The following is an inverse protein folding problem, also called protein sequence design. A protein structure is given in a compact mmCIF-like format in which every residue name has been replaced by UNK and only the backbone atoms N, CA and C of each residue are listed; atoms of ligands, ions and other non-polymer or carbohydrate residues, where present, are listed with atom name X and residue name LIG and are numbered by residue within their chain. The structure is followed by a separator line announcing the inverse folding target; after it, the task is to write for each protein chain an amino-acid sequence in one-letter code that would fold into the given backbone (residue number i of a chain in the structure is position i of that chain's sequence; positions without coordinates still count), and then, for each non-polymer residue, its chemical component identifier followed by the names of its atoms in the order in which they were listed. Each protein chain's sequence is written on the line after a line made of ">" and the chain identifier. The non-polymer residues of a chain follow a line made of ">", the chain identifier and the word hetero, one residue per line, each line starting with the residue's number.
data_IF_603067251099
#
_entry.id   IF_603067251099
#
_cell.length_a   1.000
_cell.length_b   1.000
_cell.length_c   1.000
_cell.angle_alpha   90.00
_cell.angle_beta   90.00
_cell.angle_gamma   90.00
#
_symmetry.space_group_name_H-M   'P 1'
#
loop_
_entity.id
_entity.type
_entity.pdbx_description
1 polymer ?
#
# COMPACT_ATOMS: atom_id res chain seq x y z
N UNK A 1 -40.85 -12.51 -0.45
CA UNK A 1 -40.51 -10.80 0.00
C UNK A 1 -40.84 -10.48 -0.77
N UNK A 2 -42.29 -9.63 -0.41
CA UNK A 2 -42.46 -8.13 -0.63
C UNK A 2 -41.38 -7.55 -1.22
N UNK A 3 -41.31 -6.91 -2.41
CA UNK A 3 -40.64 -5.86 -2.61
C UNK A 3 -41.01 -4.59 -2.62
N UNK A 4 -40.45 -4.09 -1.81
CA UNK A 4 -41.46 -2.70 -0.99
C UNK A 4 -40.77 -1.29 -2.02
N UNK A 5 -41.24 -1.52 -3.30
CA UNK A 5 -41.44 -0.48 -3.96
C UNK A 5 -41.31 1.14 -3.71
N UNK A 6 -42.01 1.39 -2.38
CA UNK A 6 -42.24 2.53 -2.16
C UNK A 6 -41.07 2.94 -0.94
N UNK A 7 -40.20 1.65 -0.13
CA UNK A 7 -39.21 1.98 -0.03
C UNK A 7 -37.96 2.00 -1.45
N UNK A 8 -37.56 1.46 -1.89
CA UNK A 8 -36.76 1.89 -2.52
C UNK A 8 -37.05 3.63 -3.44
N UNK A 9 -38.37 3.84 -3.69
CA UNK A 9 -38.50 5.51 -4.51
C UNK A 9 -38.02 6.32 -3.24
N UNK A 10 -38.53 5.76 -1.84
CA UNK A 10 -38.03 7.17 -0.82
C UNK A 10 -36.70 7.34 -0.88
N UNK A 11 -35.77 6.39 -0.53
CA UNK A 11 -34.22 5.97 -0.24
C UNK A 11 -33.63 6.75 -1.77
N UNK A 12 -34.31 6.62 -2.60
CA UNK A 12 -33.44 7.18 -4.31
C UNK A 12 -33.86 8.89 -4.46
N UNK A 13 -35.17 8.99 -3.50
CA UNK A 13 -35.47 10.27 -3.75
C UNK A 13 -34.48 10.72 -2.74
N UNK A 14 -34.28 10.99 -1.20
CA UNK A 14 -32.93 10.75 -0.37
C UNK A 14 -31.63 11.29 -1.11
N UNK A 15 -31.54 10.18 -1.73
CA UNK A 15 -30.07 10.00 -2.79
C UNK A 15 -30.08 11.66 -3.88
N UNK A 16 -30.99 11.70 -4.36
CA UNK A 16 -31.18 12.23 -5.25
C UNK A 16 -31.38 14.07 -4.61
N UNK A 17 -31.83 14.10 -3.29
CA UNK A 17 -31.42 14.96 -2.64
C UNK A 17 -30.36 15.48 -2.38
N UNK A 18 -29.32 14.53 -1.54
CA UNK A 18 -27.94 14.69 -1.33
C UNK A 18 -27.17 15.21 -2.05
N UNK A 19 -27.49 14.63 -3.41
CA UNK A 19 -26.74 14.99 -4.87
C UNK A 19 -26.50 16.22 -5.19
N UNK A 20 -28.14 17.05 -5.04
CA UNK A 20 -28.14 18.05 -5.13
C UNK A 20 -27.68 18.71 -4.53
N UNK A 21 -27.83 18.87 -3.05
CA UNK A 21 -27.17 19.76 -2.15
C UNK A 21 -25.40 19.62 -2.05
N UNK A 22 -24.73 18.17 -2.42
CA UNK A 22 -23.72 18.14 -1.99
C UNK A 22 -23.04 18.60 -3.77
N UNK A 23 -23.46 18.90 -4.64
CA UNK A 23 -23.07 19.87 -6.23
C UNK A 23 -23.60 21.18 -5.93
N UNK A 24 -24.46 21.89 -5.42
CA UNK A 24 -24.47 23.19 -4.69
C UNK A 24 -23.41 23.77 -3.93
N UNK A 25 -23.17 22.98 -3.01
CA UNK A 25 -22.07 23.15 -1.87
C UNK A 25 -20.42 23.36 -2.96
N UNK A 26 -20.70 22.24 -3.64
CA UNK A 26 -18.98 22.28 -4.69
C UNK A 26 -18.76 23.22 -5.56
N UNK A 27 -19.80 23.84 -5.79
CA UNK A 27 -20.59 25.39 -7.00
C UNK A 27 -20.30 26.62 -6.25
N UNK A 28 -20.10 26.44 -4.79
CA UNK A 28 -20.54 27.68 -3.85
C UNK A 28 -21.46 28.34 -3.85
N UNK A 29 -22.71 27.45 -4.39
CA UNK A 29 -23.56 28.22 -4.28
C UNK A 29 -25.05 27.90 -3.00
N UNK A 30 -24.57 26.96 -2.05
CA UNK A 30 -24.82 26.99 -0.60
C UNK A 30 -24.08 26.58 0.50
N UNK A 31 -24.17 26.82 1.14
CA UNK A 31 -23.50 27.40 2.75
C UNK A 31 -22.94 25.90 3.28
N UNK A 32 -21.88 25.47 3.78
CA UNK A 32 -22.03 23.86 4.13
C UNK A 32 -21.95 24.45 5.69
N UNK A 33 -22.44 23.40 7.02
CA UNK A 33 -22.16 23.48 7.92
C UNK A 33 -21.29 22.99 8.34
N UNK A 34 -20.54 24.03 8.99
CA UNK A 34 -19.23 23.84 9.35
C UNK A 34 -18.94 23.19 10.60
N UNK A 35 -17.81 22.38 11.16
CA UNK A 35 -17.81 21.97 11.88
C UNK A 35 -16.59 22.33 12.81
N UNK A 36 -17.06 22.03 14.20
CA UNK A 36 -15.91 22.83 15.45
C UNK A 36 -14.77 22.10 15.16
N UNK A 37 -13.71 23.61 15.11
CA UNK A 37 -12.35 23.53 15.35
C UNK A 37 -11.31 22.10 16.08
N UNK A 38 -12.10 21.73 17.07
CA UNK A 38 -11.86 20.85 17.79
C UNK A 38 -11.81 19.31 16.63
N UNK A 39 -12.84 18.85 16.16
CA UNK A 39 -13.28 17.85 15.32
C UNK A 39 -12.55 17.80 13.88
N UNK A 40 -12.31 19.02 13.55
CA UNK A 40 -11.95 19.16 12.07
C UNK A 40 -10.00 18.78 12.43
N UNK A 41 -9.25 18.97 13.27
CA UNK A 41 -8.26 18.64 13.77
C UNK A 41 -8.06 16.62 14.38
N UNK A 42 -9.13 16.08 14.98
CA UNK A 42 -9.53 15.26 14.96
C UNK A 42 -9.26 14.42 14.00
N UNK A 43 -10.05 14.71 12.73
CA UNK A 43 -10.70 14.06 11.07
C UNK A 43 -8.51 14.40 10.74
N UNK A 44 -7.74 15.20 10.85
CA UNK A 44 -6.93 15.57 10.01
C UNK A 44 -5.90 14.69 11.47
N UNK A 45 -5.97 14.42 12.31
CA UNK A 45 -5.19 13.70 13.34
C UNK A 45 -5.24 11.94 12.30
N UNK A 46 -6.67 11.88 12.58
CA UNK A 46 -7.12 10.44 11.90
C UNK A 46 -6.92 10.04 10.41
N UNK A 47 -6.79 11.33 9.45
CA UNK A 47 -6.13 10.68 8.05
C UNK A 47 -4.60 10.82 8.03
N UNK A 48 -3.84 11.41 8.82
CA UNK A 48 -2.86 11.33 9.05
C UNK A 48 -2.33 9.92 9.91
N UNK A 49 -2.74 9.38 10.64
CA UNK A 49 -2.74 8.22 11.34
C UNK A 49 -3.19 7.29 10.28
N UNK A 50 -4.09 7.11 9.60
CA UNK A 50 -4.19 5.98 8.72
C UNK A 50 -3.45 6.50 7.63
N UNK A 51 -2.53 6.98 7.01
CA UNK A 51 -1.29 7.28 6.08
C UNK A 51 -0.25 6.54 6.49
N UNK A 52 -0.11 7.09 7.54
CA UNK A 52 1.42 6.83 8.11
C UNK A 52 1.37 4.99 8.69
N UNK A 53 0.32 4.69 9.13
CA UNK A 53 0.06 3.06 9.52
C UNK A 53 0.28 2.36 8.41
N UNK A 54 -0.24 2.66 7.11
CA UNK A 54 -0.23 1.98 5.88
C UNK A 54 0.78 1.88 5.65
N UNK A 55 1.67 3.21 5.61
CA UNK A 55 3.11 3.12 4.56
C UNK A 55 3.90 2.43 5.54
N UNK A 56 4.18 2.33 6.76
CA UNK A 56 4.78 1.88 7.70
C UNK A 56 4.77 0.30 7.98
N UNK A 57 3.36 -0.24 7.71
CA UNK A 57 3.14 -1.52 7.06
C UNK A 57 3.28 -1.97 6.38
N UNK A 58 3.91 -1.83 5.06
CA UNK A 58 3.45 -1.83 3.96
C UNK A 58 5.24 -1.94 3.63
N UNK A 59 6.05 -1.06 4.41
CA UNK A 59 7.38 -0.56 4.18
C UNK A 59 7.89 -1.69 4.97
N UNK A 60 7.76 -2.39 6.21
CA UNK A 60 7.62 -3.40 7.16
C UNK A 60 7.63 -5.14 6.31
N UNK A 61 6.26 -4.65 5.97
CA UNK A 61 6.10 -6.12 4.88
C UNK A 61 7.31 -6.62 3.57
N UNK A 62 7.32 -5.18 3.17
CA UNK A 62 8.91 -5.75 2.14
C UNK A 62 10.01 -5.24 2.88
N UNK A 63 10.18 -5.34 3.93
CA UNK A 63 11.53 -5.47 4.80
C UNK A 63 11.65 -7.36 5.41
N UNK A 64 10.20 -7.83 5.63
CA UNK A 64 10.21 -8.90 6.26
C UNK A 64 10.41 -9.73 5.15
N UNK A 65 9.70 -9.47 3.95
CA UNK A 65 9.39 -10.58 2.85
C UNK A 65 9.73 -9.70 1.72
N UNK A 66 10.82 -9.43 0.83
CA UNK A 66 11.24 -8.67 -0.28
C UNK A 66 10.38 -9.39 -1.65
N UNK A 67 10.39 -10.59 -1.63
CA UNK A 67 9.29 -11.35 -2.88
C UNK A 67 7.94 -11.12 -2.81
N UNK A 68 7.43 -10.17 -3.89
CA UNK A 68 6.12 -10.38 -3.83
C UNK A 68 5.38 -11.28 -3.85
N UNK A 69 5.51 -12.11 -4.64
CA UNK A 69 5.09 -13.84 -5.23
C UNK A 69 4.68 -14.30 -3.61
N UNK A 70 5.32 -14.27 -2.70
CA UNK A 70 5.68 -15.14 -1.71
C UNK A 70 4.42 -14.02 -0.78
N UNK A 71 5.19 -13.02 -0.92
CA UNK A 71 3.56 -12.31 -0.03
C UNK A 71 2.25 -12.25 0.10
N UNK A 72 2.00 -12.55 -1.53
CA UNK A 72 0.64 -12.80 -2.08
C UNK A 72 0.07 -13.98 -1.39
N UNK A 73 1.23 -15.10 -1.83
CA UNK A 73 0.74 -16.29 -1.45
C UNK A 73 0.53 -16.27 0.22
N UNK A 74 1.38 -15.95 0.91
CA UNK A 74 0.93 -15.82 2.64
C UNK A 74 -0.29 -15.02 2.96
N UNK A 75 -0.65 -13.35 2.18
CA UNK A 75 -2.06 -13.06 2.29
C UNK A 75 -3.12 -14.17 1.97
N UNK A 76 -2.73 -15.07 0.89
CA UNK A 76 -4.27 -16.03 0.79
C UNK A 76 -4.48 -16.87 1.60
N UNK A 77 -3.38 -17.63 2.14
CA UNK A 77 -3.44 -18.59 2.89
C UNK A 77 -3.94 -18.01 4.32
N UNK A 78 -3.68 -16.41 4.86
CA UNK A 78 -4.36 -15.72 5.83
C UNK A 78 -5.83 -15.83 5.22
N UNK A 79 -5.66 -15.21 4.75
CA UNK A 79 -7.80 -15.23 4.19
C UNK A 79 -8.24 -15.70 4.33
N UNK A 80 -7.49 -17.47 4.06
CA UNK A 80 -8.22 -18.49 3.69
C UNK A 80 -8.46 -19.17 5.27
N UNK A 81 -8.21 -18.80 6.31
CA UNK A 81 -7.43 -19.39 7.42
C UNK A 81 -6.66 -20.75 7.52
N UNK A 82 -5.79 -20.74 6.41
CA UNK A 82 -4.99 -21.75 6.12
C UNK A 82 -3.76 -21.95 6.30
N UNK A 83 -3.01 -22.81 7.34
CA UNK A 83 -1.41 -22.54 7.84
C UNK A 83 -0.73 -22.49 6.69
N UNK A 84 -0.05 -21.30 6.13
CA UNK A 84 1.35 -21.41 5.13
C UNK A 84 2.20 -22.68 5.36
N UNK A 85 2.71 -22.83 4.21
CA UNK A 85 3.26 -24.28 4.16
C UNK A 85 4.71 -23.66 5.23
N UNK A 86 5.57 -24.55 6.03
CA UNK A 86 6.69 -24.33 6.15
C UNK A 86 7.61 -24.63 4.95
N UNK A 87 8.39 -23.11 4.14
CA UNK A 87 9.10 -23.66 3.45
C UNK A 87 10.79 -23.57 4.28
N UNK A 88 11.72 -24.39 4.37
CA UNK A 88 13.06 -23.68 5.01
C UNK A 88 13.87 -22.85 4.12
N UNK A 89 14.09 -21.67 4.95
CA UNK A 89 14.68 -20.38 4.76
C UNK A 89 15.80 -20.56 3.63
N UNK A 90 16.47 -19.90 2.67
CA UNK A 90 17.57 -20.03 2.04
C UNK A 90 18.99 -20.48 2.62
N UNK A 91 18.91 -19.97 3.76
CA UNK A 91 19.81 -20.25 5.25
C UNK A 91 20.00 -21.83 5.76
N UNK A 92 18.83 -22.66 5.94
CA UNK A 92 18.47 -23.89 6.52
C UNK A 92 18.91 -24.73 5.53
N UNK A 93 18.55 -24.28 3.98
CA UNK A 93 18.67 -24.89 3.35
C UNK A 93 20.03 -25.42 2.87
N UNK A 94 20.75 -24.29 2.68
CA UNK A 94 22.21 -24.46 2.50
C UNK A 94 22.68 -25.29 3.65
N UNK A 95 22.46 -25.16 4.88
CA UNK A 95 23.07 -25.94 6.01
C UNK A 95 22.54 -27.35 5.97
N UNK A 96 21.19 -28.01 5.41
CA UNK A 96 21.16 -28.64 4.63
C UNK A 96 22.22 -29.53 4.15
N UNK A 97 22.48 -28.65 2.78
CA UNK A 97 23.26 -29.67 2.10
C UNK A 97 24.46 -29.34 2.36
N UNK A 98 24.82 -28.47 3.13
CA UNK A 98 26.57 -28.81 3.68
C UNK A 98 27.15 -30.10 4.58
N UNK A 99 26.19 -30.24 5.51
CA UNK A 99 25.44 -31.53 6.24
C UNK A 99 25.42 -32.86 5.89
N UNK A 100 24.75 -33.07 4.44
CA UNK A 100 25.07 -34.05 3.76
C UNK A 100 25.86 -33.99 2.85
N UNK A 101 26.82 -33.19 2.32
CA UNK A 101 28.22 -33.37 1.82
C UNK A 101 29.02 -33.73 2.79
N UNK A 102 28.62 -33.26 3.81
CA UNK A 102 29.56 -33.81 5.42
C UNK A 102 29.31 -35.35 5.61
N UNK A 103 28.31 -36.37 5.37
CA UNK A 103 28.25 -37.59 5.86
C UNK A 103 28.58 -37.97 4.31
N UNK A 104 28.67 -37.53 3.42
CA UNK A 104 29.20 -38.26 1.80
C UNK A 104 30.89 -37.89 2.08
N UNK A 105 31.71 -36.68 2.51
CA UNK A 105 33.44 -37.05 2.86
C UNK A 105 33.61 -37.57 3.90
N UNK A 106 32.67 -37.74 4.92
CA UNK A 106 33.02 -38.60 6.32
C UNK A 106 33.30 -37.76 7.01
N UNK A 107 33.66 -37.80 8.75
CA UNK A 107 33.63 -37.14 9.37
C UNK A 107 35.21 -37.06 10.19
N UNK A 108 35.87 -38.38 9.54
CA UNK A 108 37.05 -38.52 9.77
C UNK A 108 38.03 -37.66 9.20
N UNK A 109 37.27 -36.76 8.02
CA UNK A 109 38.26 -35.93 7.36
C UNK A 109 38.16 -34.31 8.00
N UNK A 110 39.39 -33.25 7.98
CA UNK A 110 38.90 -32.45 8.16
C UNK A 110 37.81 -31.50 7.92
N UNK A 111 37.74 -31.61 6.71
CA UNK A 111 36.56 -30.75 5.66
C UNK A 111 35.32 -31.17 6.22
N UNK A 112 35.02 -32.70 6.44
CA UNK A 112 33.83 -33.19 6.92
C UNK A 112 33.37 -32.76 7.70
N UNK A 113 34.34 -33.16 8.97
CA UNK A 113 34.36 -32.34 10.40
C UNK A 113 33.74 -30.49 10.49
N UNK A 114 34.21 -30.03 9.20
CA UNK A 114 34.40 -28.51 9.15
C UNK A 114 33.05 -28.68 8.47
N UNK A 115 32.68 -29.04 7.84
CA UNK A 115 31.20 -28.85 6.86
C UNK A 115 29.94 -29.12 7.91
N UNK A 116 30.15 -30.57 8.58
CA UNK A 116 29.13 -30.29 10.22
C UNK A 116 28.71 -29.24 10.87
N UNK A 117 30.11 -28.67 11.33
CA UNK A 117 30.00 -27.29 12.26
C UNK A 117 29.79 -26.21 11.49
N UNK A 118 29.78 -26.12 10.42
CA UNK A 118 29.48 -24.49 9.46
C UNK A 118 27.79 -24.78 9.14
N UNK A 119 27.15 -26.37 8.71
CA UNK A 119 26.24 -27.11 8.27
C UNK A 119 25.14 -26.29 9.34
N UNK A 120 25.70 -26.84 10.87
CA UNK A 120 24.69 -26.33 12.07
C UNK A 120 24.82 -25.37 12.08
N UNK A 121 25.84 -24.04 11.93
CA UNK A 121 25.76 -22.90 12.25
C UNK A 121 24.49 -22.22 11.36
N UNK A 122 24.74 -22.36 9.99
CA UNK A 122 23.58 -22.09 9.05
C UNK A 122 22.62 -22.56 9.43
N UNK A 123 22.27 -23.78 9.59
CA UNK A 123 20.63 -24.24 10.22
C UNK A 123 20.02 -23.32 11.39
N UNK A 124 20.89 -22.70 12.48
CA UNK A 124 20.34 -22.38 13.63
C UNK A 124 20.29 -21.19 12.94
N UNK A 125 21.23 -20.46 11.98
CA UNK A 125 21.16 -18.85 11.45
C UNK A 125 19.95 -19.05 10.89
N UNK A 126 19.22 -19.79 10.07
CA UNK A 126 18.21 -19.98 9.41
C UNK A 126 16.78 -20.07 10.31
N UNK A 127 17.03 -20.82 11.64
CA UNK A 127 16.26 -21.00 12.93
C UNK A 127 15.51 -19.46 13.30
N UNK A 128 16.95 -19.06 13.71
CA UNK A 128 16.62 -17.45 14.46
C UNK A 128 15.88 -16.38 13.03
N UNK A 129 16.49 -16.38 12.09
CA UNK A 129 15.81 -15.94 11.04
C UNK A 129 14.36 -16.01 11.13
N UNK A 130 13.88 -17.03 11.22
CA UNK A 130 12.58 -17.86 11.01
C UNK A 130 11.56 -17.08 11.98
N UNK A 131 12.29 -17.48 13.28
CA UNK A 131 11.76 -16.66 14.79
C UNK A 131 11.46 -15.46 14.43
N UNK A 132 12.55 -14.77 14.15
CA UNK A 132 12.32 -13.02 14.00
C UNK A 132 10.94 -12.63 12.71
N UNK A 133 11.18 -13.30 11.87
CA UNK A 133 9.81 -12.75 10.39
C UNK A 133 8.49 -13.33 11.37
N UNK A 134 8.18 -14.66 12.22
CA UNK A 134 7.04 -14.89 13.10
C UNK A 134 6.68 -13.51 13.68
N UNK A 135 8.05 -13.84 14.94
CA UNK A 135 7.73 -13.00 15.81
C UNK A 135 7.30 -11.14 15.49
N UNK A 136 7.99 -10.92 14.45
CA UNK A 136 7.67 -9.36 13.38
C UNK A 136 6.34 -9.55 13.06
N UNK A 137 5.74 -10.73 12.39
CA UNK A 137 4.68 -10.25 11.62
C UNK A 137 3.48 -10.51 12.91
N UNK A 138 3.40 -11.03 13.59
CA UNK A 138 2.53 -11.57 15.11
C UNK A 138 2.23 -10.03 15.93
N UNK A 139 3.57 -9.56 16.57
CA UNK A 139 3.70 -8.79 17.50
C UNK A 139 3.95 -7.12 16.18
N UNK A 140 3.93 -6.88 15.30
CA UNK A 140 3.95 -5.78 14.64
C UNK A 140 2.76 -5.74 14.07
N UNK A 141 3.14 -6.20 13.07
CA UNK A 141 2.46 -6.60 11.71
C UNK A 141 0.57 -6.49 11.58
N UNK A 142 0.36 -7.54 12.82
CA UNK A 142 -0.81 -8.03 13.16
C UNK A 142 -1.64 -6.78 13.91
N UNK A 143 -1.27 -6.05 14.80
CA UNK A 143 -2.09 -5.14 15.33
C UNK A 143 -2.53 -4.02 14.23
N UNK A 144 -1.38 -3.42 13.43
CA UNK A 144 -1.27 -2.24 12.43
C UNK A 144 -2.10 -3.05 11.54
N UNK A 145 -2.91 -4.11 10.92
CA UNK A 145 -3.24 -4.88 9.76
C UNK A 145 -4.94 -4.76 10.65
N UNK A 146 -5.33 -5.06 11.70
CA UNK A 146 -6.08 -5.16 12.72
C UNK A 146 -6.76 -3.40 13.00
N UNK A 147 -5.63 -2.67 13.04
CA UNK A 147 -6.71 -1.24 13.27
C UNK A 147 -6.62 -0.69 11.74
N UNK A 148 -6.45 -1.20 10.69
CA UNK A 148 -6.61 -0.94 9.42
C UNK A 148 -7.75 -1.45 8.51
N UNK A 149 -7.67 -2.87 8.98
CA UNK A 149 -9.05 -3.91 7.80
C UNK A 149 -10.71 -3.56 9.73
N UNK A 150 -10.00 -3.50 10.61
CA UNK A 150 -11.24 -2.94 11.44
C UNK A 150 -11.60 -1.41 12.44
N UNK A 151 -10.44 -1.11 12.99
CA UNK A 151 -11.20 0.09 13.66
C UNK A 151 -11.04 1.21 12.30
N UNK A 152 -9.84 1.43 11.80
CA UNK A 152 -10.35 2.20 10.29
C UNK A 152 -11.43 2.48 9.21
N UNK A 153 -12.39 1.14 9.17
CA UNK A 153 -13.35 0.82 8.49
C UNK A 153 -14.50 1.46 8.92
N UNK A 154 -14.59 1.02 10.32
CA UNK A 154 -15.35 1.20 11.27
C UNK A 154 -15.47 2.66 11.55
N UNK A 155 -14.39 3.82 11.61
CA UNK A 155 -14.43 5.20 11.10
C UNK A 155 -14.48 5.45 10.05
N UNK A 156 -14.04 5.31 9.01
CA UNK A 156 -14.67 5.81 7.45
C UNK A 156 -16.12 5.22 6.95
N UNK A 157 -16.53 4.44 7.60
CA UNK A 157 -18.25 4.13 7.56
C UNK A 157 -18.87 5.21 8.36
N UNK A 158 -18.54 5.65 9.52
CA UNK A 158 -19.27 6.59 10.56
C UNK A 158 -19.18 8.13 10.21
N UNK A 159 -18.09 8.52 9.48
CA UNK A 159 -17.47 9.45 8.48
C UNK A 159 -18.22 9.82 7.57
N UNK A 160 -18.47 8.64 6.40
CA UNK A 160 -19.37 8.87 5.32
C UNK A 160 -20.77 9.03 5.99
N UNK A 161 -21.35 8.36 6.85
CA UNK A 161 -22.30 8.54 7.63
C UNK A 161 -23.29 9.98 7.88
N UNK A 162 -22.01 10.26 8.47
CA UNK A 162 -21.66 12.25 9.10
C UNK A 162 -22.08 12.74 8.32
N UNK A 163 -21.36 12.58 7.01
CA UNK A 163 -21.47 13.28 5.68
C UNK A 163 -22.60 13.49 4.79
N UNK A 164 -23.13 12.13 4.82
CA UNK A 164 -24.89 12.14 4.49
C UNK A 164 -25.46 12.67 5.50
N UNK A 165 -25.70 12.55 6.74
CA UNK A 165 -26.41 13.48 7.56
C UNK A 165 -26.28 15.25 7.66
N UNK A 166 -25.26 15.31 7.54
CA UNK A 166 -24.49 16.83 7.15
C UNK A 166 -25.71 16.85 6.06
N UNK A 167 -25.47 16.46 4.73
CA UNK A 167 -26.42 17.05 3.59
C UNK A 167 -28.04 17.45 4.14
N UNK A 168 -28.22 15.98 4.52
CA UNK A 168 -29.61 15.68 4.51
C UNK A 168 -30.13 17.35 5.85
N UNK A 169 -29.03 17.61 6.67
CA UNK A 169 -29.43 18.39 7.86
C UNK A 169 -29.61 19.88 6.61
N UNK A 170 -28.58 19.91 6.14
CA UNK A 170 -28.49 21.27 5.00
C UNK A 170 -29.64 21.31 4.12
N UNK A 171 -29.84 20.26 3.25
CA UNK A 171 -31.24 20.10 2.79
C UNK A 171 -32.58 20.51 3.27
N UNK A 172 -33.16 20.30 4.99
CA UNK A 172 -34.02 20.38 5.51
C UNK A 172 -34.02 21.73 5.91
N UNK A 173 -32.88 22.41 6.20
CA UNK A 173 -32.53 24.06 6.31
C UNK A 173 -33.02 24.25 4.77
N UNK A 174 -32.91 24.57 4.37
CA UNK A 174 -32.97 24.98 2.60
C UNK A 174 -34.59 24.84 2.40
N UNK A 175 -34.71 23.76 2.76
CA UNK A 175 -36.67 23.37 2.65
C UNK A 175 -37.57 24.12 3.66
N UNK A 176 -37.32 24.72 4.57
CA UNK A 176 -37.79 25.48 5.99
C UNK A 176 -37.62 26.67 5.14
N UNK A 177 -36.24 27.48 4.62
CA UNK A 177 -36.45 28.40 4.05
C UNK A 177 -37.28 28.47 3.28
N UNK A 178 -37.23 27.68 2.17
CA UNK A 178 -38.54 27.73 1.09
C UNK A 178 -39.70 27.79 1.26
N UNK A 179 -40.36 27.12 2.55
CA UNK A 179 -41.51 26.67 3.18
C UNK A 179 -41.90 28.35 3.78
N UNK A 180 -40.70 28.83 4.29
CA UNK A 180 -41.12 30.25 5.14
C UNK A 180 -41.60 31.16 4.36
N UNK A 181 -40.33 31.34 2.69
CA UNK A 181 -40.63 32.21 2.07
C UNK A 181 -41.66 31.98 1.46
N UNK A 182 -42.72 30.68 0.57
CA UNK A 182 -43.90 30.41 0.08
C UNK A 182 -44.94 30.94 1.10
N UNK A 183 -45.15 30.60 2.69
CA UNK A 183 -46.02 30.87 3.95
C UNK A 183 -45.99 32.48 3.52
N UNK A 184 -45.10 33.16 3.43
CA UNK A 184 -45.10 34.84 3.60
C UNK A 184 -45.34 35.46 2.43
N UNK A 185 -45.17 35.15 1.36
CA UNK A 185 -45.86 35.13 -0.47
C UNK A 185 -47.36 35.17 -0.41
N UNK A 186 -47.55 34.01 0.51
CA UNK A 186 -49.34 33.50 0.20
C UNK A 186 -49.85 34.90 1.29
N UNK A 187 -49.34 34.82 2.16
CA UNK A 187 -49.82 35.69 3.35
C UNK A 187 -49.63 36.85 2.73
N UNK A 188 -48.97 37.89 2.10
CA UNK A 188 -48.83 39.11 1.51
C UNK A 188 -50.03 38.72 0.34
N UNK A 189 -50.58 37.94 -0.60
CA UNK A 189 -50.75 38.07 -1.48
C UNK A 189 -52.60 37.78 -1.21
N UNK A 190 -52.59 37.61 0.48
CA UNK A 190 -53.60 37.15 0.78
C UNK A 190 -54.31 38.82 1.26
N UNK A 191 -53.47 39.44 1.35
CA UNK A 191 -53.79 40.99 2.20
C UNK A 191 -53.86 42.18 0.84
N UNK A 192 -53.66 41.57 -0.21
CA UNK A 192 -53.95 42.43 -1.40
C UNK A 192 -55.13 42.78 -1.35
N UNK A 193 -55.48 43.82 -1.30
CA UNK A 193 -56.85 44.68 -0.75
C UNK A 193 -57.62 44.16 -2.77
N UNK A 194 -58.74 43.44 -2.64
CA UNK A 194 -59.34 43.61 -3.47
C UNK A 194 -59.99 44.96 -4.53
N UNK A 195 -59.77 44.97 -5.28
CA UNK A 195 -60.21 46.29 -6.35
C UNK A 195 -62.12 45.97 -5.95
N UNK A 196 -62.73 47.19 -5.19
CA UNK A 196 -63.60 46.79 -4.50
C UNK A 196 -64.84 47.07 -6.02
N UNK A 197 -65.20 45.75 -6.61
CA UNK A 197 -66.59 45.76 -7.40
C UNK A 197 -67.16 44.34 -7.48
N UNK A 198 -66.17 43.16 -7.11
CA UNK A 198 -66.66 41.75 -6.96
C UNK A 198 -67.07 41.20 -5.67
N UNK A 199 -68.58 40.71 -5.15
CA UNK A 199 -68.69 40.53 -4.40
C UNK A 199 -69.23 38.83 -4.98
N UNK A 200 -67.93 37.68 -4.66
CA UNK A 200 -67.35 36.48 -4.32
C UNK A 200 -66.52 36.23 -3.35
N UNK A 201 -67.62 36.07 -2.10
CA UNK A 201 -67.13 35.06 -0.93
C UNK A 201 -65.98 34.01 -1.33
N UNK A 202 -65.87 33.45 -2.46
CA UNK A 202 -65.56 32.17 -3.17
C UNK A 202 -63.74 32.35 -3.15
N UNK A 203 -63.29 33.26 -3.09
CA UNK A 203 -61.92 33.63 -3.22
C UNK A 203 -61.16 34.24 -1.98
N UNK A 204 -61.56 34.60 -1.07
CA UNK A 204 -61.54 34.33 0.79
C UNK A 204 -61.58 32.86 1.51
N UNK A 205 -62.45 32.47 0.59
CA UNK A 205 -62.41 30.53 1.18
C UNK A 205 -60.79 30.16 1.03
N UNK A 206 -60.67 30.31 -0.40
CA UNK A 206 -59.74 29.88 -1.39
C UNK A 206 -58.37 30.20 -0.94
N UNK A 207 -57.72 31.67 -0.69
CA UNK A 207 -56.79 32.03 0.24
C UNK A 207 -56.78 32.06 1.62
N UNK A 208 -57.70 31.36 2.61
CA UNK A 208 -57.34 31.47 3.92
C UNK A 208 -56.81 29.98 3.72
N UNK A 209 -57.27 28.92 3.08
CA UNK A 209 -57.50 27.36 2.51
C UNK A 209 -55.88 27.22 2.02
N UNK A 210 -55.43 28.27 1.13
CA UNK A 210 -53.56 28.12 1.07
C UNK A 210 -52.99 28.65 1.85
N UNK A 211 -53.49 29.62 2.71
CA UNK A 211 -52.34 29.85 3.86
C UNK A 211 -52.18 28.93 4.51
N UNK A 212 -53.18 28.35 5.27
CA UNK A 212 -53.31 27.38 6.31
C UNK A 212 -52.68 25.63 5.75
N UNK A 213 -52.72 25.34 4.31
CA UNK A 213 -51.77 24.63 3.94
C UNK A 213 -50.80 25.00 3.99
N UNK A 214 -49.44 25.84 3.78
CA UNK A 214 -48.70 26.69 3.58
C UNK A 214 -48.01 26.28 4.92
N UNK A 215 -48.97 27.23 5.93
CA UNK A 215 -48.88 26.87 7.64
C UNK A 215 -48.18 25.39 7.85
N UNK A 216 -49.11 24.27 7.36
CA UNK A 216 -49.00 23.17 7.58
C UNK A 216 -47.54 22.39 7.16
N UNK A 217 -47.37 23.31 5.86
CA UNK A 217 -45.94 22.96 5.39
C UNK A 217 -44.57 23.32 5.83
N UNK A 218 -45.10 24.03 6.77
CA UNK A 218 -43.75 25.15 7.41
C UNK A 218 -44.01 24.37 8.33
N UNK A 219 -44.80 24.32 9.48
CA UNK A 219 -45.01 22.91 10.81
C UNK A 219 -43.87 21.19 10.67
N UNK A 220 -44.26 20.83 9.59
CA UNK A 220 -43.85 19.75 8.98
C UNK A 220 -42.34 20.03 8.37
N UNK A 221 -41.65 20.96 7.62
CA UNK A 221 -40.47 21.21 7.71
C UNK A 221 -39.71 21.34 8.94
N UNK A 222 -40.39 22.22 9.16
CA UNK A 222 -39.27 22.76 11.07
C UNK A 222 -39.32 21.50 12.11
N UNK A 223 -40.44 20.42 11.92
CA UNK A 223 -40.67 19.10 12.56
C UNK A 223 -39.28 18.27 11.56
N UNK A 224 -39.18 18.04 10.45
CA UNK A 224 -38.26 17.43 9.60
C UNK A 224 -36.61 18.00 10.26
N UNK A 225 -36.25 18.69 10.36
CA UNK A 225 -35.50 19.71 10.78
C UNK A 225 -35.04 19.45 11.78
N UNK A 226 -35.55 19.62 12.66
CA UNK A 226 -35.59 18.95 14.34
C UNK A 226 -34.95 17.66 14.22
N UNK A 227 -35.47 16.53 13.44
CA UNK A 227 -35.47 15.90 13.32
C UNK A 227 -34.15 14.92 12.60
N UNK A 228 -33.94 15.84 11.45
CA UNK A 228 -32.47 16.06 11.04
C UNK A 228 -31.19 16.85 11.76
N UNK A 229 -31.45 17.26 12.43
CA UNK A 229 -30.29 17.87 13.50
C UNK A 229 -30.26 17.03 15.03
N UNK A 230 -30.83 16.44 15.40
CA UNK A 230 -30.87 15.77 16.36
C UNK A 230 -30.19 14.30 16.13
N UNK A 231 -30.54 13.80 15.07
CA UNK A 231 -29.25 12.68 13.86
C UNK A 231 -28.26 13.35 13.85
N UNK A 232 -27.86 13.90 13.05
CA UNK A 232 -26.72 14.75 12.70
C UNK A 232 -26.11 14.70 14.15
N UNK A 233 -26.09 15.34 15.39
CA UNK A 233 -25.62 15.88 16.43
C UNK A 233 -25.56 13.91 16.82
N UNK A 234 -26.20 13.27 17.27
CA UNK A 234 -26.36 11.80 17.20
C UNK A 234 -24.70 11.28 16.61
N UNK A 235 -24.86 11.27 15.10
CA UNK A 235 -23.61 10.93 14.28
C UNK A 235 -22.79 11.67 14.63
N UNK A 236 -22.51 12.68 14.87
CA UNK A 236 -21.16 13.71 15.25
C UNK A 236 -20.59 12.91 16.24
N UNK A 237 -21.57 12.82 17.49
CA UNK A 237 -20.66 12.18 19.05
C UNK A 237 -20.11 11.00 18.75
N UNK A 238 -21.01 9.98 17.87
CA UNK A 238 -20.62 8.57 17.61
C UNK A 238 -18.95 8.74 16.81
N UNK A 239 -19.04 9.79 16.01
CA UNK A 239 -18.01 9.60 14.95
C UNK A 239 -16.68 10.43 15.96
N UNK A 240 -17.32 11.79 16.66
CA UNK A 240 -16.17 12.15 17.98
C UNK A 240 -15.40 11.21 18.57
N UNK A 241 -16.47 10.45 19.21
CA UNK A 241 -15.87 9.21 19.91
C UNK A 241 -15.05 8.47 19.21
N UNK A 242 -15.23 7.75 18.85
CA UNK A 242 -14.20 6.82 17.60
C UNK A 242 -12.77 7.67 17.64
N UNK A 243 -13.00 8.95 16.88
CA UNK A 243 -11.48 9.67 16.42
C UNK A 243 -10.98 9.78 17.56
N UNK A 244 -11.47 10.68 19.08
CA UNK A 244 -11.09 10.22 20.56
C UNK A 244 -10.14 8.88 20.24
N UNK A 245 -10.79 7.76 20.20
CA UNK A 245 -10.03 6.16 19.89
C UNK A 245 -9.09 6.03 19.84
N UNK A 246 -8.95 6.86 18.81
CA UNK A 246 -7.50 6.46 18.10
C UNK A 246 -5.98 7.12 18.87
N UNK A 247 -6.33 7.95 19.64
CA UNK A 247 -5.30 8.28 20.96
C UNK A 247 -5.02 6.59 21.52
N UNK A 248 -5.87 6.30 21.97
CA UNK A 248 -5.59 4.66 22.27
C UNK A 248 -5.05 3.67 21.74
N UNK A 249 -5.01 3.78 19.98
CA UNK A 249 -4.59 3.01 19.49
C UNK A 249 -2.92 3.45 19.19
N UNK A 250 -2.70 4.72 19.52
CA UNK A 250 -1.24 5.67 19.46
C UNK A 250 -0.26 5.14 20.28
N UNK A 251 -1.05 4.44 21.39
CA UNK A 251 -0.33 4.21 22.88
C UNK A 251 0.12 2.89 22.79
N UNK A 252 -1.38 2.13 22.44
CA UNK A 252 -0.80 0.52 21.51
C UNK A 252 0.20 0.31 20.84
N UNK A 253 0.31 1.51 19.57
CA UNK A 253 0.94 1.00 18.47
C UNK A 253 2.54 1.36 19.13
N UNK A 254 2.82 2.42 20.14
CA UNK A 254 3.81 2.83 20.60
C UNK A 254 4.57 1.76 21.21
N UNK A 255 3.85 1.17 21.67
CA UNK A 255 3.83 0.03 22.65
C UNK A 255 4.88 -1.48 21.35
N UNK A 256 3.93 -1.27 20.72
CA UNK A 256 4.44 -2.14 19.54
C UNK A 256 5.67 -1.80 18.33
N UNK A 257 5.68 -0.42 18.56
CA UNK A 257 7.23 0.01 18.20
C UNK A 257 8.71 -0.30 18.92
N UNK A 258 8.39 -0.53 20.63
CA UNK A 258 9.20 -0.58 21.18
C UNK A 258 9.53 -2.09 21.48
N UNK A 259 8.34 -2.72 21.37
CA UNK A 259 8.43 -4.96 20.73
C UNK A 259 9.28 -4.82 19.35
N UNK A 260 8.92 -4.21 18.37
CA UNK A 260 9.60 -4.69 17.03
C UNK A 260 11.23 -3.83 17.57
N UNK A 261 11.51 -2.51 18.33
CA UNK A 261 13.10 -2.38 18.62
C UNK A 261 13.59 -3.36 19.27
N UNK A 262 13.29 -3.97 20.05
CA UNK A 262 13.60 -5.31 21.03
C UNK A 262 13.64 -6.49 20.13
N UNK A 263 12.68 -6.84 19.69
CA UNK A 263 12.69 -7.70 18.34
C UNK A 263 14.09 -8.04 17.19
N UNK A 264 14.13 -6.70 16.88
CA UNK A 264 15.41 -6.29 15.77
C UNK A 264 16.63 -6.37 16.08
N UNK A 265 16.52 -5.82 18.00
CA UNK A 265 17.96 -5.46 18.40
C UNK A 265 18.45 -7.45 18.99
N UNK A 266 17.42 -7.83 19.00
CA UNK A 266 17.75 -9.65 20.09
C UNK A 266 18.04 -10.45 18.62
N UNK A 267 17.87 -10.08 17.53
CA UNK A 267 17.96 -11.00 16.58
C UNK A 267 18.99 -10.36 15.66
N UNK A 268 19.81 -9.31 15.67
CA UNK A 268 21.10 -8.76 15.61
C UNK A 268 22.09 -9.12 15.93
N UNK A 269 21.81 -8.98 17.52
CA UNK A 269 22.48 -9.51 18.77
C UNK A 269 22.74 -11.30 18.46
N UNK A 270 21.33 -12.22 18.15
CA UNK A 270 22.05 -13.53 17.77
C UNK A 270 22.53 -13.44 16.46
N UNK A 271 22.44 -12.98 15.36
CA UNK A 271 23.76 -12.93 14.56
C UNK A 271 24.96 -12.98 14.60
N UNK A 272 25.47 -11.50 15.03
CA UNK A 272 26.36 -11.24 15.53
C UNK A 272 26.87 -12.32 16.17
N UNK A 273 26.46 -12.72 17.55
CA UNK A 273 27.10 -13.97 17.89
C UNK A 273 27.01 -15.25 17.22
N UNK A 274 26.36 -15.56 16.52
CA UNK A 274 26.55 -16.67 15.79
C UNK A 274 27.76 -16.66 14.36
N UNK A 275 27.47 -15.06 13.59
CA UNK A 275 29.34 -14.76 12.80
C UNK A 275 30.53 -14.24 13.59
N UNK A 276 30.01 -14.30 15.30
CA UNK A 276 31.51 -14.18 16.08
C UNK A 276 32.15 -15.47 16.62
N UNK A 277 31.34 -16.59 16.27
CA UNK A 277 31.99 -17.97 16.65
C UNK A 277 33.28 -17.89 15.83
N UNK A 278 34.42 -17.92 16.99
CA UNK A 278 35.66 -18.00 16.72
C UNK A 278 36.13 -18.78 15.90
N UNK A 279 36.81 -18.54 15.03
CA UNK A 279 37.58 -20.15 14.36
C UNK A 279 38.40 -20.78 15.32
N UNK A 280 38.60 -20.44 16.43
CA UNK A 280 39.21 -21.14 17.53
C UNK A 280 37.89 -21.80 18.26
N UNK A 281 36.92 -22.06 17.97
CA UNK A 281 35.82 -23.09 17.78
C UNK A 281 35.73 -23.85 16.80
N UNK A 282 35.72 -23.47 15.59
CA UNK A 282 35.64 -24.72 14.74
C UNK A 282 36.86 -25.21 14.78
N UNK A 283 38.13 -24.81 15.47
CA UNK A 283 39.76 -25.59 15.66
C UNK A 283 40.59 -25.68 14.00
N UNK A 284 39.73 -24.62 13.38
CA UNK A 284 40.33 -24.24 11.90
C UNK A 284 41.75 -23.52 11.83
N UNK A 285 41.73 -22.57 12.86
CA UNK A 285 42.54 -21.42 13.18
C UNK A 285 44.07 -21.61 14.16
N UNK A 286 43.82 -22.86 15.11
CA UNK A 286 44.78 -22.85 16.05
C UNK A 286 45.33 -24.13 15.60
N UNK A 287 45.22 -25.02 15.04
CA UNK A 287 45.94 -25.88 14.41
C UNK A 287 46.31 -25.53 12.93
N UNK A 288 47.56 -24.70 13.07
CA UNK A 288 48.61 -24.64 11.53
C UNK A 288 48.08 -25.50 10.28
N UNK A 289 47.54 -24.85 9.34
CA UNK A 289 47.77 -25.74 7.99
C UNK A 289 48.72 -26.21 7.59
N UNK A 290 49.09 -27.87 8.06
CA UNK A 290 50.41 -28.75 7.49
C UNK A 290 50.29 -28.05 6.23
N UNK A 291 51.45 -28.06 5.40
CA UNK A 291 51.96 -26.84 4.51
C UNK A 291 51.96 -28.31 3.67
N UNK A 292 50.36 -28.21 3.18
CA UNK A 292 50.35 -29.62 1.43
C UNK A 292 51.15 -29.33 0.82
N UNK A 293 51.70 -27.87 0.29
CA UNK A 293 52.22 -27.36 -0.85
C UNK A 293 53.99 -27.38 -0.77
N UNK A 294 54.33 -27.77 0.79
CA UNK A 294 55.79 -27.83 0.84
C UNK A 294 56.01 -29.20 -0.33
N UNK A 295 56.24 -29.12 -1.45
CA UNK A 295 57.03 -30.32 -2.34
C UNK A 295 58.26 -29.70 -2.96
N UNK A 296 59.56 -29.93 -2.62
CA UNK A 296 61.18 -30.28 -3.11
C UNK A 296 62.23 -29.14 -2.26
N UNK A 297 62.66 -29.75 -1.73
CA UNK A 297 64.29 -29.14 -1.08
C UNK A 297 65.25 -29.55 -2.28
N UNK A 298 65.47 -28.43 -3.10
CA UNK A 298 66.37 -29.24 -4.22
C UNK A 298 66.98 -28.01 -4.93
N UNK A 299 67.87 -26.60 -4.68
CA UNK A 299 68.57 -26.34 -5.34
C UNK A 299 69.20 -24.95 -4.09
N UNK A 300 70.04 -25.18 -3.26
CA UNK A 300 70.65 -23.83 -3.08
C UNK A 300 71.95 -23.33 -3.60
N UNK A 301 71.78 -21.83 -3.68
CA UNK A 301 72.74 -20.92 -3.83
C UNK A 301 72.45 -19.63 -4.14
N UNK A 302 72.35 -18.57 -2.59
CA UNK A 302 73.86 -17.59 -2.27
C UNK A 302 73.46 -16.63 -3.33
N UNK A 303 74.03 -15.25 -3.01
CA UNK A 303 73.98 -14.10 -2.08
C UNK A 303 74.07 -13.00 -2.81
N UNK A 304 73.52 -12.20 -1.82
CA UNK A 304 74.02 -10.51 -1.53
C UNK A 304 73.86 -9.72 -2.15
N UNK A 305 73.81 -8.59 -1.48
CA UNK A 305 73.51 -7.20 -1.95
C UNK A 305 72.87 -6.19 -1.94
N UNK A 306 72.54 -5.39 -0.96
CA UNK A 306 72.30 -3.89 -1.28
C UNK A 306 71.40 -3.06 -2.19
N UNK A 307 70.61 -2.30 -1.84
CA UNK A 307 70.13 -0.81 -2.34
C UNK A 307 70.61 0.14 -2.98
N UNK A 308 70.10 1.23 -4.04
CA UNK A 308 69.02 1.57 -3.78
C UNK A 308 68.67 2.45 -5.20
N UNK A 309 66.89 2.71 -5.00
CA UNK A 309 66.58 3.77 -5.59
C UNK A 309 66.14 3.55 -7.27
N UNK A 310 64.73 3.93 -8.00
CA UNK A 310 63.73 4.30 -9.02
C UNK A 310 64.64 5.50 -9.73
N UNK A 311 63.70 5.53 -11.02
CA UNK A 311 62.22 4.95 -11.48
C UNK A 311 61.50 4.84 -13.00
N UNK A 312 60.75 4.38 -12.92
CA UNK A 312 59.63 4.46 -13.87
C UNK A 312 59.85 3.67 -15.05
N UNK A 313 59.18 2.88 -15.49
CA UNK A 313 58.47 2.50 -17.12
C UNK A 313 57.26 0.86 -17.03
N UNK A 314 55.82 1.62 -17.47
CA UNK A 314 55.35 1.10 -18.54
C UNK A 314 55.13 -1.06 -17.99
N UNK A 315 53.89 -1.12 -17.33
CA UNK A 315 53.85 -2.18 -17.42
C UNK A 315 52.39 -2.03 -18.28
N UNK A 316 52.15 -3.47 -19.17
CA UNK A 316 50.81 -2.98 -19.59
C UNK A 316 49.54 -3.53 -19.01
N UNK A 317 48.61 -3.78 -19.23
CA UNK A 317 47.01 -3.93 -18.86
C UNK A 317 46.38 -4.91 -19.66
N UNK A 318 46.87 -6.05 -19.82
CA UNK A 318 45.95 -6.86 -20.70
C UNK A 318 44.57 -7.26 -20.37
N UNK A 319 43.88 -6.46 -21.38
CA UNK A 319 42.52 -6.08 -20.82
C UNK A 319 41.65 -7.30 -21.34
N UNK A 320 41.37 -8.49 -21.21
CA UNK A 320 40.36 -9.79 -21.48
C UNK A 320 39.41 -8.83 -21.83
N UNK A 321 39.37 -9.43 -23.70
CA UNK A 321 38.46 -8.89 -24.63
C UNK A 321 37.37 -9.97 -24.18
N UNK A 322 35.87 -9.43 -23.51
CA UNK A 322 34.70 -10.24 -23.99
C UNK A 322 34.28 -10.28 -25.46
N UNK A 323 33.90 -11.50 -25.94
CA UNK A 323 33.84 -11.59 -27.19
C UNK A 323 32.68 -10.74 -27.37
N UNK A 324 32.30 -9.96 -28.45
CA UNK A 324 30.79 -9.54 -28.63
C UNK A 324 30.51 -10.48 -30.10
N UNK A 325 29.27 -10.91 -29.59
CA UNK A 325 28.30 -11.47 -30.16
C UNK A 325 27.91 -10.93 -31.35
N UNK A 326 28.37 -10.65 -32.34
CA UNK A 326 27.59 -9.62 -33.33
C UNK A 326 26.10 -10.85 -33.73
N UNK A 327 25.32 -9.52 -34.11
CA UNK A 327 23.75 -10.55 -34.86
C UNK A 327 24.20 -10.61 -36.03
N UNK A 328 22.94 -11.80 -36.61
CA UNK A 328 22.41 -11.95 -38.15
C UNK A 328 20.94 -11.65 -37.59
N UNK A 329 20.09 -10.88 -38.12
CA UNK A 329 18.71 -10.39 -38.91
C UNK A 329 18.00 -9.65 -38.61
N UNK A 330 18.00 -8.84 -39.57
CA UNK A 330 17.04 -7.92 -40.13
C UNK A 330 15.96 -7.18 -39.93
N UNK A 331 15.85 -5.60 -39.86
CA UNK A 331 14.63 -4.99 -39.08
C UNK A 331 14.87 -3.75 -38.35
N UNK A 332 15.99 -3.61 -37.41
CA UNK A 332 16.35 -2.44 -36.38
C UNK A 332 15.51 -1.41 -36.17
N UNK A 333 14.84 -1.07 -36.19
CA UNK A 333 13.81 0.08 -36.14
C UNK A 333 13.93 0.98 -34.81
N UNK A 334 14.02 2.31 -34.76
CA UNK A 334 13.86 2.88 -33.59
C UNK A 334 12.31 3.51 -33.38
N UNK A 335 11.67 2.83 -32.61
CA UNK A 335 10.17 3.48 -31.88
C UNK A 335 10.07 4.42 -31.07
N UNK A 336 9.18 5.34 -31.06
CA UNK A 336 8.33 5.97 -30.13
C UNK A 336 7.37 5.38 -29.27
N UNK A 337 7.57 5.38 -27.74
CA UNK A 337 6.28 4.81 -27.17
C UNK A 337 5.00 5.97 -27.24
N UNK A 338 3.73 5.51 -27.80
CA UNK A 338 2.65 6.54 -27.86
C UNK A 338 1.90 5.98 -26.28
N UNK A 339 2.28 5.50 -25.73
CA UNK A 339 1.06 5.14 -24.25
C UNK A 339 1.84 4.31 -23.03
N UNK A 340 2.19 4.39 -21.97
CA UNK A 340 2.19 3.76 -20.74
C UNK A 340 1.48 1.97 -21.19
N UNK A 341 2.92 1.50 -21.23
CA UNK A 341 2.38 -0.14 -20.84
C UNK A 341 2.74 -1.29 -19.74
N UNK A 342 2.11 -1.80 -19.01
CA UNK A 342 2.93 -2.36 -17.91
C UNK A 342 3.40 -3.87 -18.82
N UNK A 343 4.16 -4.37 -18.74
CA UNK A 343 4.53 -5.90 -18.73
C UNK A 343 3.31 -6.90 -17.79
N UNK A 344 2.53 -7.96 -18.86
CA UNK A 344 1.65 -8.91 -18.37
C UNK A 344 2.69 -9.93 -17.68
N UNK A 345 4.15 -10.33 -18.34
CA UNK A 345 4.71 -11.33 -17.56
C UNK A 345 6.17 -11.05 -18.08
N UNK A 346 7.06 -11.65 -17.40
CA UNK A 346 8.62 -11.86 -17.81
C UNK A 346 9.16 -12.10 -18.98
N UNK A 347 8.21 -11.87 -19.85
CA UNK A 347 8.79 -12.33 -21.31
C UNK A 347 8.06 -10.97 -22.17
N UNK A 348 7.41 -9.60 -21.67
CA UNK A 348 7.32 -9.17 -21.86
C UNK A 348 8.17 -7.46 -21.75
N UNK A 349 7.68 -6.22 -22.01
CA UNK A 349 8.73 -5.17 -21.58
C UNK A 349 7.81 -3.94 -20.80
N UNK A 350 8.29 -3.54 -19.90
CA UNK A 350 7.44 -2.48 -19.72
C UNK A 350 7.87 -0.67 -20.07
N UNK A 351 6.84 -0.33 -20.97
CA UNK A 351 7.40 0.74 -21.67
C UNK A 351 6.54 2.25 -20.61
N UNK A 352 7.51 3.36 -21.08
CA UNK A 352 6.29 5.11 -20.77
C UNK A 352 6.20 5.58 -21.62
N UNK A 353 5.65 6.36 -21.98
CA UNK A 353 5.29 7.15 -22.83
C UNK A 353 6.42 8.40 -23.50
N UNK A 354 6.15 8.43 -24.63
CA UNK A 354 7.02 9.42 -25.22
C UNK A 354 8.59 8.25 -25.05
N UNK A 355 8.86 7.38 -24.53
CA UNK A 355 10.05 6.87 -24.21
C UNK A 355 10.93 6.62 -25.99
N UNK A 356 11.78 6.64 -26.01
CA UNK A 356 12.40 5.95 -27.22
C UNK A 356 13.24 4.51 -27.46
N UNK A 357 12.66 3.67 -27.91
CA UNK A 357 13.10 2.12 -27.52
C UNK A 357 13.71 1.63 -29.21
N UNK A 358 14.59 1.07 -29.02
CA UNK A 358 14.99 0.09 -29.97
C UNK A 358 13.98 -1.09 -30.56
N UNK A 359 13.24 -1.36 -31.92
CA UNK A 359 12.25 -2.43 -32.00
C UNK A 359 12.75 -3.55 -33.03
N UNK A 360 12.66 -4.76 -33.24
CA UNK A 360 13.37 -5.58 -34.05
C UNK A 360 12.19 -7.03 -34.47
N UNK A 361 11.94 -7.62 -35.36
CA UNK A 361 11.04 -8.73 -35.73
C UNK A 361 11.88 -10.31 -35.40
N UNK A 362 11.22 -11.12 -34.28
CA UNK A 362 12.33 -12.12 -34.74
C UNK A 362 11.38 -13.66 -35.57
N UNK A 363 11.86 -14.75 -36.60
CA UNK A 363 11.05 -15.30 -36.77
C UNK A 363 10.52 -16.22 -35.96
N UNK A 364 8.90 -16.41 -36.45
CA UNK A 364 8.11 -16.98 -35.72
C UNK A 364 7.01 -16.04 -34.36
N UNK A 365 7.37 -14.75 -34.19
CA UNK A 365 6.47 -14.01 -33.31
C UNK A 365 5.73 -13.75 -34.03
N UNK A 366 4.25 -13.12 -33.43
CA UNK A 366 3.09 -12.76 -33.76
C UNK A 366 3.33 -11.21 -34.61
N UNK A 367 2.34 -11.07 -35.74
CA UNK A 367 2.55 -9.61 -36.41
C UNK A 367 2.11 -8.02 -35.48
N UNK A 368 1.37 -8.41 -34.58
CA UNK A 368 1.17 -7.20 -33.41
C UNK A 368 2.22 -7.23 -32.49
N UNK A 369 3.48 -8.11 -32.70
CA UNK A 369 4.29 -7.97 -31.28
C UNK A 369 5.83 -7.85 -32.05
N UNK A 370 6.44 -7.11 -31.52
CA UNK A 370 7.38 -6.85 -31.80
C UNK A 370 8.93 -6.84 -30.44
N UNK A 371 10.00 -7.67 -30.52
CA UNK A 371 11.14 -7.40 -29.48
C UNK A 371 11.89 -5.57 -29.29
N UNK A 372 11.48 -5.21 -28.10
CA UNK A 372 12.10 -3.59 -27.93
C UNK A 372 13.24 -4.25 -26.61
N UNK A 373 14.19 -3.59 -27.09
CA UNK A 373 15.36 -3.36 -26.33
C UNK A 373 15.32 -1.78 -25.96
N UNK A 374 15.32 -1.63 -24.31
CA UNK A 374 15.63 -0.26 -23.56
C UNK A 374 16.82 -0.88 -22.49
N UNK A 375 18.39 -0.12 -23.33
CA UNK A 375 19.57 -0.52 -22.52
C UNK A 375 19.58 -2.05 -22.37
N UNK A 376 20.11 -2.38 -21.10
CA UNK A 376 19.91 -3.52 -20.83
C UNK A 376 18.69 -4.55 -20.72
N UNK A 377 17.78 -4.25 -21.01
CA UNK A 377 16.48 -4.83 -20.57
C UNK A 377 15.63 -4.98 -22.01
N UNK A 378 15.20 -6.08 -22.63
CA UNK A 378 14.45 -6.81 -23.48
C UNK A 378 13.49 -7.85 -23.37
N UNK A 379 12.23 -7.48 -24.25
CA UNK A 379 11.06 -8.41 -24.24
C UNK A 379 10.22 -7.78 -25.05
N UNK A 380 8.92 -8.41 -24.83
CA UNK A 380 7.73 -8.40 -26.46
C UNK A 380 7.09 -7.05 -26.05
N UNK A 381 6.73 -6.25 -26.87
CA UNK A 381 5.95 -5.44 -26.66
C UNK A 381 4.80 -4.98 -27.82
N UNK A 382 4.18 -4.59 -27.73
CA UNK A 382 2.85 -4.85 -28.67
C UNK A 382 2.55 -3.45 -29.52
N UNK A 383 2.92 -4.06 -31.01
CA UNK A 383 2.92 -2.62 -32.05
C UNK A 383 2.30 -1.47 -31.64
N UNK A 384 0.77 -1.67 -31.72
CA UNK A 384 -0.36 -0.63 -31.02
C UNK A 384 0.37 0.50 -30.34
N UNK A 385 1.08 0.03 -29.44
CA UNK A 385 1.47 1.10 -28.51
C UNK A 385 3.25 1.92 -28.83
N UNK A 386 2.84 1.64 -29.77
CA UNK A 386 4.44 2.04 -31.13
C UNK A 386 4.60 3.19 -31.86
N UNK A 387 5.04 3.83 -32.13
CA UNK A 387 5.23 4.99 -33.71
C UNK A 387 6.58 4.61 -33.54
N UNK A 388 6.66 3.55 -35.20
CA UNK A 388 7.82 3.30 -35.98
C UNK A 388 8.49 4.33 -36.56
N UNK A 389 9.79 4.95 -36.37
CA UNK A 389 10.06 5.45 -36.58
C UNK A 389 11.45 5.65 -37.69
N UNK A 390 11.09 5.71 -39.09
CA UNK A 390 11.91 5.39 -40.04
C UNK A 390 13.24 5.78 -40.03
#
# INVERSE_FOLDING_TARGET
>A
MDFNVKKLASDAGIFFTRAIQFTGEKFGQVEKTELDAHFENLLSRADSTKNWTEKIFRQTEVLLQPNPSSRIEEFLYEKLDRTVPSRPNNEELLGHYMQDAAKDFGPGTPYGSTLIKVGDCERRLGSVQREFLQTSAIGFLTPLRNFLEGDWRTISKERRLLENRRLDLDSCKARLKKSKLAESKAACEGEAVPDFQETRPRNYVLSASASALWSEEVDKAEHELRVAQTEFDRQAEVTRLLLEGISSTHVSHEVKLVEWTNMTTTHGHSLQHMHCLPGNKLGIINKGFPNAFAGNPGHSMASGGSSPLDPASAVETDTLKIEEVQAPATGTRKAKVLYDYDAADTSELSLLADELITVYTVPGMDSDWLVGERGNQKGKVPVTYLELLS
#
